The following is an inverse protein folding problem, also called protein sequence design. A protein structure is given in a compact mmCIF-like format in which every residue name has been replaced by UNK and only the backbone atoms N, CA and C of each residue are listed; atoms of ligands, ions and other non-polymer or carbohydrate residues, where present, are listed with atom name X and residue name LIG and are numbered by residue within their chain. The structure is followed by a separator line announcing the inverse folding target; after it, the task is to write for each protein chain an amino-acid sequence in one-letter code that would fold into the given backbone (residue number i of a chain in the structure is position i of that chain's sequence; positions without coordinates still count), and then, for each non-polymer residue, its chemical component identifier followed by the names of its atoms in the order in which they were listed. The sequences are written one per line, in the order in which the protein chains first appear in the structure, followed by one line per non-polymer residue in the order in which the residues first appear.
data_IF_967884033780
#
_entry.id   IF_967884033780
#
_cell.length_a   1.000
_cell.length_b   1.000
_cell.length_c   1.000
_cell.angle_alpha   90.00
_cell.angle_beta   90.00
_cell.angle_gamma   90.00
#
_symmetry.space_group_name_H-M   'P 1'
#
loop_
_entity.id
_entity.type
_entity.pdbx_description
1 polymer ?
#
# COMPACT_ATOMS: atom_id res chain seq x y z
N UNK A 1 13.80 -20.28 -7.91
CA UNK A 1 13.84 -18.71 -8.98
C UNK A 1 13.00 -18.23 -8.50
N UNK A 2 12.61 -17.64 -7.21
CA UNK A 2 11.44 -16.94 -6.94
C UNK A 2 11.87 -15.66 -7.98
N UNK A 3 11.07 -15.12 -8.93
CA UNK A 3 10.80 -14.04 -9.97
C UNK A 3 10.96 -12.91 -8.94
N UNK A 4 11.70 -12.11 -9.52
CA UNK A 4 11.66 -10.54 -8.34
C UNK A 4 10.65 -9.91 -9.14
N UNK A 5 9.66 -10.01 -8.42
CA UNK A 5 8.36 -9.32 -8.22
C UNK A 5 8.55 -7.89 -7.73
N UNK A 6 9.24 -6.76 -8.92
CA UNK A 6 9.40 -5.46 -8.47
C UNK A 6 8.14 -5.23 -8.66
N UNK A 7 7.29 -5.57 -7.49
CA UNK A 7 5.53 -4.98 -7.64
C UNK A 7 5.54 -3.47 -7.13
N UNK A 8 5.46 -2.61 -7.52
CA UNK A 8 4.62 -1.14 -7.47
C UNK A 8 4.52 -1.15 -6.54
N UNK A 9 4.15 -0.30 -4.75
CA UNK A 9 3.56 -0.30 -4.09
C UNK A 9 3.25 1.33 -4.13
N UNK A 10 1.62 1.41 -3.75
CA UNK A 10 0.94 2.92 -4.48
C UNK A 10 0.09 2.97 -2.94
N UNK A 11 -0.60 3.78 -2.63
CA UNK A 11 -1.51 4.51 -1.45
C UNK A 11 -2.36 4.58 -1.70
N UNK A 12 -3.30 4.33 -1.39
CA UNK A 12 -5.15 4.75 -1.87
C UNK A 12 -5.73 4.79 -0.94
N UNK A 13 -7.03 5.07 -1.58
CA UNK A 13 -7.77 5.11 -0.56
C UNK A 13 -9.53 4.95 -0.95
N UNK A 14 -9.82 3.91 0.09
CA UNK A 14 -10.99 3.17 -0.25
C UNK A 14 -12.26 4.10 -0.41
N UNK A 15 -13.39 4.04 -1.72
CA UNK A 15 -14.79 5.07 -1.80
C UNK A 15 -15.15 5.18 -0.81
N UNK A 16 -15.50 6.65 0.20
CA UNK A 16 -16.23 6.52 0.94
C UNK A 16 -18.15 6.83 0.97
N UNK A 17 -18.74 6.16 1.03
CA UNK A 17 -20.31 6.05 0.64
C UNK A 17 -20.96 6.48 2.23
N UNK A 18 -21.47 7.01 2.02
CA UNK A 18 -23.03 7.62 3.26
C UNK A 18 -23.80 7.68 2.57
N UNK A 19 -24.87 7.11 3.04
CA UNK A 19 -26.67 7.08 3.09
C UNK A 19 -27.71 6.29 3.73
N UNK A 20 -28.77 6.82 3.81
CA UNK A 20 -29.87 5.76 5.03
C UNK A 20 -29.59 5.94 6.21
N UNK A 21 -28.62 6.50 6.98
CA UNK A 21 -28.30 6.33 8.31
C UNK A 21 -26.94 5.70 8.41
N UNK A 22 -26.41 4.43 7.16
CA UNK A 22 -25.34 4.14 7.34
C UNK A 22 -24.16 4.88 6.61
N UNK A 23 -22.69 4.20 6.62
CA UNK A 23 -21.65 4.61 6.07
C UNK A 23 -20.84 3.55 5.77
N UNK A 24 -20.15 3.52 4.43
CA UNK A 24 -19.38 2.30 3.93
C UNK A 24 -18.14 2.64 3.43
N UNK A 25 -16.69 1.79 3.51
CA UNK A 25 -15.59 2.07 2.63
C UNK A 25 -15.10 3.43 3.51
N UNK A 26 -14.00 4.20 2.98
CA UNK A 26 -13.10 4.65 3.73
C UNK A 26 -12.14 4.22 3.95
N UNK A 27 -11.06 5.11 4.41
CA UNK A 27 -9.48 4.42 5.23
C UNK A 27 -8.29 4.31 3.82
N UNK A 28 -7.57 4.02 4.13
CA UNK A 28 -6.01 4.10 3.46
C UNK A 28 -5.98 2.40 3.31
N UNK A 29 -5.63 2.19 2.03
CA UNK A 29 -5.34 1.12 1.57
C UNK A 29 -3.46 0.77 0.81
N UNK A 30 -2.80 0.28 0.83
CA UNK A 30 -1.32 -0.35 0.97
C UNK A 30 -1.86 -1.08 -0.58
N UNK A 31 -1.69 -0.39 -1.82
CA UNK A 31 -1.32 -1.72 -2.83
C UNK A 31 -0.06 -2.05 -3.34
N UNK A 32 0.31 -3.32 -3.42
CA UNK A 32 1.40 -3.97 -3.79
C UNK A 32 1.61 -4.88 -4.92
N UNK A 33 1.40 -4.52 -6.06
CA UNK A 33 0.60 -5.85 -7.11
C UNK A 33 -0.63 -5.75 -7.43
N UNK A 34 -1.12 -7.25 -7.06
CA UNK A 34 -1.88 -8.19 -6.84
C UNK A 34 -2.86 -8.46 -5.17
N UNK A 35 -1.69 -7.20 -4.47
CA UNK A 35 -2.07 -7.31 -3.18
C UNK A 35 -2.87 -6.60 -2.04
N UNK A 36 -3.77 -5.61 -1.92
CA UNK A 36 -4.40 -4.89 -0.95
C UNK A 36 -4.64 -4.90 0.58
N UNK A 37 -4.08 -4.32 1.21
CA UNK A 37 -3.61 -3.97 2.53
C UNK A 37 -4.65 -2.73 3.09
N UNK A 38 -5.62 -2.97 3.70
CA UNK A 38 -6.42 -2.05 4.74
C UNK A 38 -5.59 -1.72 5.62
N UNK A 39 -5.59 -0.10 6.20
CA UNK A 39 -4.96 0.40 7.26
C UNK A 39 -6.01 0.88 7.81
N UNK A 40 -7.14 1.17 7.56
CA UNK A 40 -8.18 1.67 7.94
C UNK A 40 -8.77 3.14 7.86
N UNK A 41 -8.92 3.71 8.85
CA UNK A 41 -9.22 5.31 9.28
C UNK A 41 -8.60 6.20 10.01
N UNK A 42 -7.89 5.21 10.69
CA UNK A 42 -6.80 5.78 11.93
C UNK A 42 -6.42 7.38 11.30
N UNK A 43 -6.10 8.36 12.02
CA UNK A 43 -4.98 9.45 11.28
C UNK A 43 -3.79 9.36 10.81
N UNK A 44 -3.23 8.17 11.39
CA UNK A 44 -1.77 7.80 11.06
C UNK A 44 -1.64 6.79 9.93
N UNK A 45 -2.67 6.67 9.69
CA UNK A 45 -2.78 5.24 8.85
C UNK A 45 -2.38 5.52 7.54
N UNK A 46 -2.30 7.05 6.56
CA UNK A 46 -1.88 7.46 5.84
C UNK A 46 -0.35 7.42 5.73
N UNK A 47 0.16 8.24 6.67
CA UNK A 47 1.83 8.36 7.08
C UNK A 47 2.51 6.69 7.34
N UNK A 48 1.70 6.05 8.12
CA UNK A 48 2.41 4.63 8.08
C UNK A 48 2.25 3.81 6.58
N UNK A 49 0.88 3.99 5.77
CA UNK A 49 1.17 3.58 4.60
C UNK A 49 2.09 3.71 3.45
N UNK A 50 2.42 5.24 3.38
CA UNK A 50 3.61 5.70 2.98
C UNK A 50 4.90 5.52 3.52
N UNK A 51 5.45 5.43 4.97
CA UNK A 51 6.32 4.90 5.22
C UNK A 51 6.79 3.61 4.53
N UNK A 52 5.68 2.38 4.96
CA UNK A 52 6.21 1.02 3.89
C UNK A 52 5.71 1.12 2.68
N UNK A 53 5.35 1.83 1.74
CA UNK A 53 5.42 2.29 0.61
C UNK A 53 6.88 2.98 0.51
N UNK A 54 7.53 3.28 1.06
CA UNK A 54 8.62 4.10 0.62
C UNK A 54 9.79 2.98 1.24
N UNK A 55 10.00 1.82 2.26
CA UNK A 55 10.66 0.97 2.39
C UNK A 55 10.43 0.09 1.45
N UNK A 56 9.30 -0.42 0.84
CA UNK A 56 9.31 -1.31 -0.26
C UNK A 56 9.55 -0.69 -1.61
N UNK A 57 9.86 0.52 -2.09
CA UNK A 57 10.29 0.88 -3.08
C UNK A 57 11.51 1.05 -2.99
N UNK A 58 12.55 1.55 -1.81
CA UNK A 58 13.72 1.36 -1.47
C UNK A 58 14.77 -0.32 -1.36
N UNK A 59 13.63 -1.48 -1.46
CA UNK A 59 13.92 -2.48 -1.25
C UNK A 59 14.01 -3.83 -2.75
N UNK A 60 12.75 -3.12 -3.54
CA UNK A 60 12.99 -2.95 -4.88
C UNK A 60 13.43 -2.84 -5.76
N UNK A 61 14.54 -0.91 -5.39
CA UNK A 61 15.62 -0.67 -6.11
C UNK A 61 16.85 -1.37 -6.03
N UNK A 62 17.34 -1.58 -4.67
CA UNK A 62 18.53 -2.34 -3.93
C UNK A 62 18.93 -3.59 -4.62
N UNK A 63 17.83 -4.03 -5.16
CA UNK A 63 18.11 -5.72 -5.72
C UNK A 63 19.35 -6.00 -7.22
N UNK A 64 19.21 -5.02 -7.88
CA UNK A 64 20.42 -4.27 -8.82
C UNK A 64 21.80 -4.69 -8.90
N UNK A 65 22.08 -4.53 -7.35
CA UNK A 65 23.60 -4.48 -7.00
C UNK A 65 24.37 -6.32 -6.35
N UNK A 66 23.69 -6.89 -6.77
CA UNK A 66 24.17 -8.12 -5.56
C UNK A 66 23.94 -9.47 -6.90
N UNK A 67 24.18 -9.33 -8.01
CA UNK A 67 24.90 -10.28 -8.95
C UNK A 67 26.37 -10.22 -9.61
N UNK A 68 27.38 -10.54 -8.72
CA UNK A 68 28.25 -10.39 -8.85
C UNK A 68 29.06 -11.70 -8.07
#
# INVERSE_FOLDING_TARGET
MIPEISEKAEVRFMPHYSGDGYGYGGGVVLCIGRFAIPFGEHPDAFSLATEIKRRWDAASTGGEHHAE
#
